data_IF_965785783171
#
_entry.id   IF_965785783171
#
_cell.length_a   1.000
_cell.length_b   1.000
_cell.length_c   1.000
_cell.angle_alpha   90.00
_cell.angle_beta   90.00
_cell.angle_gamma   90.00
#
_symmetry.space_group_name_H-M   'P 1'
#
loop_
_entity.id
_entity.type
_entity.pdbx_description
1 polymer ?
#
# COMPACT_ATOMS: atom_id res chain seq x y z
N UNK A 1 -3.40 -15.56 -1.40
CA UNK A 1 -2.31 -14.65 -2.04
C UNK A 1 -1.32 -15.12 -2.62
N UNK A 2 -0.64 -14.79 -3.83
CA UNK A 2 0.74 -15.33 -4.16
C UNK A 2 1.70 -14.52 -3.87
N UNK A 3 3.10 -15.26 -3.54
CA UNK A 3 4.43 -15.39 -2.77
C UNK A 3 4.87 -13.73 -3.14
N UNK A 4 4.93 -13.26 -4.77
CA UNK A 4 5.22 -12.28 -4.93
C UNK A 4 4.42 -11.32 -4.11
N UNK A 5 3.32 -10.86 -4.28
CA UNK A 5 2.09 -10.27 -3.74
C UNK A 5 2.42 -9.93 -1.84
N UNK A 6 2.31 -11.11 -1.93
CA UNK A 6 3.13 -11.00 -0.50
C UNK A 6 3.90 -10.17 -0.06
N UNK A 7 4.99 -10.79 -0.78
CA UNK A 7 6.42 -9.70 -0.71
C UNK A 7 6.33 -8.46 -0.58
N UNK A 8 5.70 -8.09 -1.56
CA UNK A 8 5.07 -6.63 -1.94
C UNK A 8 4.63 -5.56 -0.37
N UNK A 9 3.68 -6.53 -0.11
CA UNK A 9 2.70 -6.23 0.76
C UNK A 9 3.35 -5.93 2.31
N UNK A 10 4.73 -6.60 2.40
CA UNK A 10 5.50 -6.87 3.36
C UNK A 10 6.40 -5.27 3.48
N UNK A 11 7.16 -5.44 2.40
CA UNK A 11 7.56 -3.94 1.92
C UNK A 11 6.72 -2.83 1.92
N UNK A 12 5.71 -2.51 1.21
CA UNK A 12 4.95 -1.59 1.54
C UNK A 12 4.16 -1.32 3.40
N UNK A 13 4.47 -2.27 3.97
CA UNK A 13 4.27 -2.72 5.25
C UNK A 13 5.29 -1.61 6.07
N UNK A 14 6.84 -2.16 5.68
CA UNK A 14 7.89 -1.74 5.99
C UNK A 14 7.87 0.12 6.34
N UNK A 15 8.01 -0.28 5.04
CA UNK A 15 7.69 1.79 4.45
C UNK A 15 6.67 2.51 5.02
N UNK A 16 5.80 2.43 5.26
CA UNK A 16 4.98 2.83 5.74
C UNK A 16 5.29 3.29 7.52
N UNK A 17 5.56 1.73 8.01
CA UNK A 17 6.44 2.49 9.37
C UNK A 17 7.43 3.00 9.59
N UNK A 18 8.53 2.92 8.65
CA UNK A 18 9.90 3.46 8.85
C UNK A 18 10.46 4.91 7.77
N UNK A 19 9.45 5.60 6.66
CA UNK A 19 9.79 6.20 5.84
C UNK A 19 10.05 7.65 6.62
N UNK A 20 10.93 8.14 6.25
CA UNK A 20 11.06 9.45 6.83
C UNK A 20 11.16 10.45 5.52
N UNK A 21 11.09 9.93 4.20
CA UNK A 21 10.58 10.57 3.06
C UNK A 21 9.24 11.10 2.61
N UNK A 22 8.68 10.07 3.12
CA UNK A 22 6.97 10.44 3.12
C UNK A 22 6.36 11.43 3.58
N UNK A 23 5.55 12.27 2.78
CA UNK A 23 5.06 13.41 3.37
C UNK A 23 3.38 13.49 3.92
N UNK A 24 3.25 11.71 4.10
CA UNK A 24 1.93 10.92 4.49
C UNK A 24 1.78 11.19 5.74
N UNK A 25 0.65 11.83 6.51
CA UNK A 25 0.68 12.14 7.80
C UNK A 25 0.62 10.54 8.46
N UNK A 26 1.15 10.97 10.32
CA UNK A 26 1.21 9.30 10.44
C UNK A 26 -0.13 8.97 10.92
N UNK A 27 -1.06 8.55 10.86
CA UNK A 27 -2.45 8.35 11.00
C UNK A 27 -2.54 7.66 9.75
N UNK A 28 -2.72 8.39 8.78
CA UNK A 28 -2.69 7.47 7.52
C UNK A 28 -1.39 6.29 7.06
N UNK A 29 -0.43 6.22 7.76
CA UNK A 29 0.62 5.37 7.61
C UNK A 29 -0.09 4.11 8.62
N UNK A 30 -0.19 4.62 9.96
CA UNK A 30 -0.91 3.39 10.89
C UNK A 30 -2.24 2.75 9.82
N UNK A 31 -2.84 3.62 9.73
CA UNK A 31 -4.42 2.98 9.16
C UNK A 31 -4.14 1.62 7.97
N UNK A 32 -2.49 2.45 7.13
CA UNK A 32 -1.96 1.40 6.18
C UNK A 32 -1.66 0.29 6.33
N UNK A 33 -0.84 0.68 7.68
CA UNK A 33 -0.08 -0.61 8.52
C UNK A 33 -1.22 -1.66 8.61
N UNK A 34 -2.06 -1.07 9.62
CA UNK A 34 -3.13 -1.91 10.09
C UNK A 34 -3.83 -2.53 8.67
N UNK A 35 -4.35 -1.92 7.66
CA UNK A 35 -4.87 -2.58 6.84
C UNK A 35 -4.26 -3.66 5.69
N UNK A 36 -2.60 -3.40 6.06
CA UNK A 36 -1.98 -4.48 5.22
C UNK A 36 -2.00 -5.85 6.19
N UNK A 37 -1.21 -5.49 7.13
CA UNK A 37 -1.72 -7.02 8.26
C UNK A 37 -2.89 -7.33 8.41
N UNK A 38 -4.18 -7.22 8.11
CA UNK A 38 -5.41 -7.45 7.78
C UNK A 38 -5.18 -8.06 6.64
N UNK A 39 -4.58 -8.32 5.25
CA UNK A 39 -5.04 -8.78 4.32
C UNK A 39 -3.66 -9.47 4.31
N UNK A 40 -2.58 -9.19 4.72
CA UNK A 40 -1.58 -10.65 5.27
C UNK A 40 -2.13 -11.50 6.07
N UNK A 41 -2.76 -11.47 7.41
CA UNK A 41 -3.41 -12.35 8.23
C UNK A 41 -4.53 -12.72 7.14
N UNK A 42 -5.37 -12.47 6.64
CA UNK A 42 -6.45 -13.26 6.33
C UNK A 42 -6.46 -13.92 4.68
N UNK A 43 -5.08 -13.88 4.16
CA UNK A 43 -4.49 -14.22 3.47
C UNK A 43 -5.57 -14.41 2.15
N UNK A 44 -6.52 -12.83 2.03
CA UNK A 44 -6.94 -12.93 0.90
C UNK A 44 -6.90 -13.31 -0.89
N UNK A 45 -7.09 -13.45 -1.71
CA UNK A 45 -6.98 -13.08 -3.13
C UNK A 45 -6.11 -12.21 -3.52
N UNK A 46 -5.62 -12.03 -4.29
CA UNK A 46 -4.59 -11.06 -5.34
C UNK A 46 -5.72 -10.18 -5.63
N UNK A 47 -6.52 -10.79 -6.09
CA UNK A 47 -7.95 -9.28 -6.24
C UNK A 47 -8.14 -8.36 -5.83
N UNK A 48 -8.55 -9.02 -4.24
CA UNK A 48 -9.64 -8.16 -3.25
C UNK A 48 -8.43 -7.51 -2.58
N UNK A 49 -6.85 -7.93 -2.49
CA UNK A 49 -5.76 -7.09 -2.06
C UNK A 49 -5.70 -5.63 -2.78
N UNK A 50 -5.68 -6.08 -4.33
CA UNK A 50 -5.60 -4.99 -5.45
C UNK A 50 -6.43 -3.86 -5.17
N UNK A 51 -8.18 -4.44 -5.05
CA UNK A 51 -9.19 -3.54 -5.07
C UNK A 51 -9.09 -2.21 -3.88
N UNK A 52 -8.63 -3.02 -2.60
CA UNK A 52 -8.45 -2.53 -1.27
C UNK A 52 -7.32 -1.24 -1.43
N UNK A 53 -6.26 -1.79 -2.21
CA UNK A 53 -4.94 -1.23 -2.13
C UNK A 53 -5.41 0.30 -3.28
N UNK A 54 -6.09 -0.15 -4.35
CA UNK A 54 -6.80 0.49 -5.59
C UNK A 54 -7.62 2.26 -4.46
N UNK A 55 -8.50 1.40 -3.54
CA UNK A 55 -9.57 2.16 -3.25
C UNK A 55 -8.26 2.89 -1.90
N UNK A 56 -7.72 2.58 -1.32
CA UNK A 56 -6.85 3.22 -0.08
C UNK A 56 -5.70 3.89 -1.34
N UNK A 57 -5.27 3.51 -1.95
CA UNK A 57 -4.24 4.74 -2.53
C UNK A 57 -5.20 6.26 -2.90
N UNK A 58 -6.10 5.65 -3.83
CA UNK A 58 -7.68 7.25 -4.26
C UNK A 58 -7.60 7.82 -3.06
N UNK A 59 -7.90 7.50 -1.61
CA UNK A 59 -8.13 8.03 -0.24
C UNK A 59 -6.64 8.78 0.40
N UNK A 60 -5.87 8.17 -0.07
CA UNK A 60 -4.38 8.84 0.56
C UNK A 60 -4.11 10.06 -0.40
N UNK A 61 -3.82 9.85 -2.05
CA UNK A 61 -4.17 10.88 -2.60
C UNK A 61 -4.96 12.13 -2.57
N UNK A 62 -6.27 12.02 -2.01
CA UNK A 62 -7.32 12.83 -1.87
C UNK A 62 -6.93 13.99 -1.26
N UNK A 63 -6.61 12.95 0.05
CA UNK A 63 -6.50 13.52 2.01
C UNK A 63 -5.41 14.06 1.82
N UNK A 64 -3.90 13.72 1.09
CA UNK A 64 -3.04 15.04 1.33
C UNK A 64 -2.49 15.28 0.32
N UNK A 65 -3.09 15.45 -1.29
CA UNK A 65 -2.09 15.81 -2.13
C UNK A 65 -1.37 15.63 -2.45
N UNK A 66 -0.73 14.19 -2.42
CA UNK A 66 0.73 13.61 -2.62
C UNK A 66 0.60 13.19 -4.15
N UNK A 67 1.79 14.02 -4.93
CA UNK A 67 1.98 13.65 -5.63
C UNK A 67 3.43 12.46 -6.22
N UNK A 68 3.24 11.90 -7.11
CA UNK A 68 4.04 10.53 -8.01
C UNK A 68 5.81 10.20 -6.97
N UNK A 69 6.16 11.11 -6.49
CA UNK A 69 7.02 11.24 -5.91
C UNK A 69 7.23 10.77 -4.34
N UNK A 70 6.19 10.70 -3.94
CA UNK A 70 6.20 9.73 -2.35
C UNK A 70 6.36 8.09 -2.35
N UNK A 71 7.26 7.77 -1.74
CA UNK A 71 7.46 6.74 -1.65
C UNK A 71 6.95 5.30 -1.49
N UNK A 72 5.79 5.63 -0.58
CA UNK A 72 4.64 4.64 -0.55
C UNK A 72 3.33 4.88 -1.38
N UNK A 73 3.32 5.97 -1.90
CA UNK A 73 2.46 6.03 -3.29
C UNK A 73 3.01 5.09 -4.28
N UNK A 74 4.24 5.61 -4.26
CA UNK A 74 5.05 4.49 -5.61
C UNK A 74 5.08 3.18 -5.13
N UNK A 75 5.16 2.65 -4.42
CA UNK A 75 5.09 1.31 -3.98
C UNK A 75 3.32 0.34 -4.12
N UNK A 76 2.65 1.60 -3.68
CA UNK A 76 0.95 1.25 -3.83
C UNK A 76 0.96 0.96 -5.78
N UNK A 77 2.06 1.82 -6.11
CA UNK A 77 1.80 2.07 -7.80
C UNK A 77 2.18 0.92 -7.94
N UNK A 78 3.66 0.45 -7.98
CA UNK A 78 4.27 -0.84 -8.32
C UNK A 78 3.14 -2.26 -8.10
N UNK A 79 2.33 -2.27 -7.24
CA UNK A 79 1.63 -3.12 -6.48
C UNK A 79 0.63 -3.29 -7.42
N UNK A 80 -0.13 -2.19 -7.43
CA UNK A 80 -1.49 -2.61 -8.69
C UNK A 80 -1.13 -2.81 -10.37
N UNK A 81 -0.22 -1.90 -10.61
CA UNK A 81 0.56 -2.21 -12.09
C UNK A 81 1.13 -3.82 -12.42
N UNK A 82 1.64 -4.46 -11.51
CA UNK A 82 2.33 -5.60 -11.76
C UNK A 82 1.31 -6.81 -12.49
N UNK A 83 0.13 -6.47 -12.80
CA UNK A 83 -1.10 -7.05 -13.02
C UNK A 83 -0.97 -7.31 -14.46
N UNK A 84 0.08 -6.21 -15.30
CA UNK A 84 -0.17 -6.31 -17.07
C UNK A 84 0.67 -7.23 -17.60
N UNK A 85 1.78 -8.03 -16.77
CA UNK A 85 2.45 -8.96 -17.26
C UNK A 85 1.95 -10.61 -17.15
#
# INVERSE_FOLDING_TARGET
>A
MNPHLREQLIRLKAEALSSQDSNLSTWLRELLVRNITNLLEENVSDSRVKDTLRGGMRSICDAESLYEDDPIVNLLGAILDSSRH
#
